data_IF_653502271887
#
_entry.id   IF_653502271887
#
_cell.length_a   1.000
_cell.length_b   1.000
_cell.length_c   1.000
_cell.angle_alpha   90.00
_cell.angle_beta   90.00
_cell.angle_gamma   90.00
#
_symmetry.space_group_name_H-M   'P 1'
#
loop_
_entity.id
_entity.type
_entity.pdbx_description
1 polymer ?
#
# COMPACT_ATOMS: atom_id res chain seq x y z
N UNK A 1 -22.58 0.83 -43.45
CA UNK A 1 -21.71 0.85 -41.89
C UNK A 1 -22.42 0.43 -40.64
N UNK A 2 -22.66 -0.54 -40.39
CA UNK A 2 -23.73 -1.09 -39.06
C UNK A 2 -23.40 -0.54 -38.10
N UNK A 3 -23.77 -0.02 -36.74
CA UNK A 3 -23.48 0.86 -35.26
C UNK A 3 -22.34 -0.54 -34.89
N UNK A 4 -21.58 0.09 -35.02
CA UNK A 4 -20.05 -0.47 -33.56
C UNK A 4 -20.91 -1.07 -32.96
N UNK A 5 -20.74 -2.29 -32.61
CA UNK A 5 -21.64 -2.70 -30.80
C UNK A 5 -19.96 -2.53 -30.22
N UNK A 6 -20.52 -1.43 -29.41
CA UNK A 6 -19.78 -0.97 -27.87
C UNK A 6 -20.07 -2.73 -27.08
N UNK A 7 -18.90 -2.68 -26.43
CA UNK A 7 -18.98 -3.64 -25.56
C UNK A 7 -19.19 -3.14 -24.03
N UNK A 8 -20.14 -3.49 -23.40
CA UNK A 8 -20.40 -2.95 -22.08
C UNK A 8 -20.33 -4.01 -21.24
N UNK A 9 -18.87 -3.74 -20.17
CA UNK A 9 -18.60 -4.35 -19.24
C UNK A 9 -19.03 -3.89 -17.83
N UNK A 10 -20.09 -4.44 -16.51
CA UNK A 10 -20.70 -4.01 -15.15
C UNK A 10 -19.14 -3.76 -14.60
N UNK A 11 -19.12 -2.95 -13.90
CA UNK A 11 -18.11 -3.31 -12.86
C UNK A 11 -18.49 -2.74 -11.61
N UNK A 12 -17.74 -2.91 -9.87
CA UNK A 12 -18.10 -2.43 -8.75
C UNK A 12 -16.97 -1.22 -8.87
N UNK A 13 -17.68 -0.61 -8.61
CA UNK A 13 -16.83 1.33 -8.11
C UNK A 13 -16.63 1.29 -6.88
N UNK A 14 -15.48 1.66 -6.55
CA UNK A 14 -14.57 1.83 -4.99
C UNK A 14 -15.30 3.05 -4.74
N UNK A 15 -15.94 3.53 -3.32
CA UNK A 15 -16.42 5.11 -3.15
C UNK A 15 -14.94 5.79 -2.77
N UNK A 16 -13.88 5.00 -2.73
CA UNK A 16 -12.73 5.87 -3.02
C UNK A 16 -12.30 6.76 -4.74
N UNK A 17 -13.31 6.63 -5.61
CA UNK A 17 -13.29 7.12 -6.98
C UNK A 17 -14.50 7.36 -7.61
N UNK A 18 -15.65 6.72 -6.25
CA UNK A 18 -16.88 6.94 -6.83
C UNK A 18 -17.65 8.90 -7.66
N UNK A 19 -16.55 9.15 -6.68
CA UNK A 19 -17.58 11.08 -7.01
C UNK A 19 -16.99 11.28 -9.12
N UNK A 20 -15.53 10.54 -9.40
CA UNK A 20 -15.78 10.89 -10.76
C UNK A 20 -16.11 9.94 -11.63
N UNK A 21 -16.71 9.15 -11.04
CA UNK A 21 -17.16 8.19 -11.49
C UNK A 21 -18.82 9.16 -12.59
N UNK A 22 -19.12 9.08 -11.23
CA UNK A 22 -21.09 10.06 -11.13
C UNK A 22 -21.15 11.38 -11.34
N UNK A 23 -19.60 11.95 -11.80
CA UNK A 23 -19.86 13.02 -12.19
C UNK A 23 -19.61 13.20 -13.61
N UNK A 24 -19.58 14.94 -14.10
CA UNK A 24 -19.93 14.86 -15.20
C UNK A 24 -18.65 13.84 -16.35
N UNK A 25 -18.72 13.49 -17.27
CA UNK A 25 -17.99 13.41 -18.59
C UNK A 25 -16.45 13.98 -18.70
N UNK A 26 -15.42 13.51 -18.25
CA UNK A 26 -13.91 14.63 -18.86
C UNK A 26 -13.27 13.26 -19.19
N UNK A 27 -12.39 13.73 -20.08
CA UNK A 27 -11.28 13.36 -20.74
C UNK A 27 -10.13 12.83 -19.73
N UNK A 28 -9.62 11.92 -19.80
CA UNK A 28 -8.49 11.45 -18.62
C UNK A 28 -7.73 10.85 -19.35
N UNK A 29 -6.22 11.16 -18.76
CA UNK A 29 -4.93 9.91 -19.53
C UNK A 29 -5.03 9.18 -18.52
N UNK A 30 -4.54 7.81 -19.32
CA UNK A 30 -4.19 6.85 -19.12
C UNK A 30 -2.43 6.81 -18.66
N UNK A 31 -2.41 6.56 -17.54
CA UNK A 31 -0.88 6.06 -16.53
C UNK A 31 -0.38 5.30 -17.87
N UNK A 32 -0.70 4.13 -16.82
CA UNK A 32 -0.36 2.66 -17.76
C UNK A 32 -1.27 1.82 -17.96
N UNK A 33 -0.91 0.97 -18.94
CA UNK A 33 -2.19 0.24 -19.20
C UNK A 33 -1.39 -1.52 -19.22
N UNK A 34 -1.88 -2.57 -18.54
CA UNK A 34 -1.31 -3.80 -18.36
C UNK A 34 -2.26 -5.08 -18.55
N UNK A 35 -2.49 -6.27 -18.77
CA UNK A 35 -3.60 -6.96 -19.23
C UNK A 35 -4.80 -7.20 -18.26
N UNK A 36 -4.14 -7.28 -16.81
CA UNK A 36 -5.38 -6.84 -15.75
C UNK A 36 -5.60 -6.05 -15.40
N UNK A 37 -4.74 -4.46 -15.40
CA UNK A 37 -4.78 -3.21 -14.87
C UNK A 37 -4.63 -2.02 -15.58
N UNK A 38 -6.00 -0.96 -15.90
CA UNK A 38 -5.33 0.08 -16.54
C UNK A 38 -5.33 1.37 -15.19
N UNK A 39 -4.46 2.17 -15.44
CA UNK A 39 -4.40 3.50 -14.17
C UNK A 39 -4.93 4.49 -15.32
N UNK A 40 -5.77 5.31 -14.61
CA UNK A 40 -6.13 6.41 -14.94
C UNK A 40 -5.97 7.77 -13.97
N UNK A 41 -5.68 8.73 -14.43
CA UNK A 41 -5.08 9.79 -13.74
C UNK A 41 -7.04 10.43 -13.79
N UNK A 42 -7.08 11.48 -12.64
CA UNK A 42 -8.37 12.09 -11.95
C UNK A 42 -8.27 13.33 -11.96
N UNK A 43 -7.53 13.80 -12.03
CA UNK A 43 -7.29 15.67 -11.96
C UNK A 43 -5.96 16.32 -11.09
N UNK A 44 -5.72 15.38 -10.42
CA UNK A 44 -4.65 15.88 -9.29
C UNK A 44 -3.50 14.68 -9.06
N UNK A 45 -2.34 15.01 -8.83
CA UNK A 45 -1.05 14.32 -8.61
C UNK A 45 -1.55 12.49 -8.26
N UNK A 46 -2.12 13.44 -6.99
CA UNK A 46 -2.24 11.90 -5.95
C UNK A 46 -3.90 11.20 -6.04
N UNK A 47 -4.32 11.17 -6.91
CA UNK A 47 -6.06 11.02 -7.25
C UNK A 47 -5.83 10.15 -8.90
N UNK A 48 -5.75 8.80 -8.54
CA UNK A 48 -5.61 7.70 -9.69
C UNK A 48 -6.78 7.10 -9.20
N UNK A 49 -7.34 6.37 -10.63
CA UNK A 49 -8.14 5.37 -10.35
C UNK A 49 -7.77 4.21 -11.39
N UNK A 50 -7.43 2.79 -10.35
CA UNK A 50 -7.22 1.49 -11.06
C UNK A 50 -9.10 1.03 -11.88
N UNK A 51 -8.56 0.70 -12.98
CA UNK A 51 -9.54 -0.07 -14.26
C UNK A 51 -8.92 -1.77 -13.83
N UNK A 52 -9.53 -2.82 -13.04
CA UNK A 52 -8.85 -4.17 -13.00
C UNK A 52 -9.63 -5.16 -13.26
N UNK A 53 -9.40 -6.09 -13.62
CA UNK A 53 -9.94 -7.43 -13.71
C UNK A 53 -10.29 -8.36 -12.55
N UNK A 54 -11.22 -9.21 -12.21
CA UNK A 54 -11.42 -10.12 -11.45
C UNK A 54 -10.29 -10.46 -10.60
N UNK A 55 -9.27 -10.76 -11.35
CA UNK A 55 -7.78 -11.91 -11.00
C UNK A 55 -6.39 -10.51 -10.56
N UNK A 56 -6.81 -9.40 -10.89
CA UNK A 56 -5.64 -8.25 -10.67
C UNK A 56 -6.10 -7.91 -9.08
N UNK A 57 -4.89 -7.44 -8.33
CA UNK A 57 -4.79 -7.59 -6.81
C UNK A 57 -5.91 -6.30 -6.96
N UNK A 58 -6.72 -6.65 -6.22
CA UNK A 58 -8.16 -5.92 -5.51
C UNK A 58 -7.50 -4.53 -4.79
N UNK A 59 -7.36 -3.25 -5.45
CA UNK A 59 -6.97 -2.20 -5.14
C UNK A 59 -8.05 -1.05 -4.39
N UNK A 60 -7.63 -0.50 -3.53
CA UNK A 60 -8.81 0.62 -2.83
C UNK A 60 -9.43 1.64 -4.04
N UNK A 61 -8.35 2.14 -4.42
CA UNK A 61 -8.81 2.58 -5.36
C UNK A 61 -9.36 2.34 -6.54
N UNK A 62 -10.18 1.17 -7.05
CA UNK A 62 -10.17 0.11 -7.82
C UNK A 62 -11.71 0.39 -8.33
N UNK A 63 -12.27 0.09 -10.04
CA UNK A 63 -13.15 0.11 -10.19
C UNK A 63 -13.26 -1.46 -11.27
N UNK A 64 -13.55 -2.36 -10.29
CA UNK A 64 -13.13 -3.81 -10.17
C UNK A 64 -14.66 -4.69 -11.62
N UNK A 65 -14.04 -5.12 -13.11
CA UNK A 65 -15.09 -5.77 -14.22
C UNK A 65 -15.76 -6.66 -13.44
N UNK A 66 -16.53 -7.19 -13.72
CA UNK A 66 -17.22 -8.76 -13.67
C UNK A 66 -16.48 -9.66 -14.04
N UNK A 67 -15.60 -9.47 -14.96
CA UNK A 67 -15.53 -10.59 -16.09
C UNK A 67 -13.87 -10.73 -16.40
N UNK A 68 -12.75 -11.67 -17.03
CA UNK A 68 -12.12 -10.80 -17.54
C UNK A 68 -11.98 -10.58 -18.93
N UNK A 69 -10.79 -9.22 -18.96
CA UNK A 69 -10.43 -8.72 -20.51
C UNK A 69 -8.96 -8.55 -20.13
N UNK A 70 -8.67 -8.26 -21.47
CA UNK A 70 -7.09 -8.02 -21.82
C UNK A 70 -7.16 -6.80 -22.30
N UNK A 71 -7.09 -5.58 -20.98
CA UNK A 71 -7.52 -4.33 -20.69
C UNK A 71 -6.16 -3.79 -22.10
N UNK A 72 -4.97 -4.17 -21.92
CA UNK A 72 -3.80 -3.63 -22.93
C UNK A 72 -4.00 -3.93 -24.44
N UNK A 73 -4.71 -4.88 -24.86
CA UNK A 73 -5.03 -5.13 -25.98
C UNK A 73 -5.70 -3.57 -26.73
N UNK A 74 -6.67 -2.77 -25.61
CA UNK A 74 -7.80 -1.86 -26.05
C UNK A 74 -7.27 -0.59 -25.76
N UNK A 75 -6.33 -0.43 -24.76
CA UNK A 75 -5.94 0.89 -24.28
C UNK A 75 -4.20 0.77 -23.71
N UNK A 76 -3.63 1.71 -24.32
CA UNK A 76 -1.98 1.88 -24.16
C UNK A 76 -1.61 3.30 -23.42
N UNK A 77 -0.82 3.57 -22.34
CA UNK A 77 -0.04 4.10 -21.67
C UNK A 77 0.10 5.52 -23.04
N UNK A 78 -0.62 6.74 -22.32
CA UNK A 78 -0.36 8.20 -22.64
C UNK A 78 -2.34 8.21 -23.54
N UNK A 79 -2.73 7.06 -23.58
CA UNK A 79 -4.36 7.10 -24.22
C UNK A 79 -5.27 8.21 -23.46
N UNK A 80 -5.84 8.43 -23.67
CA UNK A 80 -7.42 9.30 -23.24
C UNK A 80 -8.79 8.81 -23.37
N UNK A 81 -8.88 8.40 -22.11
CA UNK A 81 -10.49 7.76 -21.90
C UNK A 81 -11.35 8.41 -21.39
N UNK A 82 -12.65 8.49 -21.52
CA UNK A 82 -13.65 9.15 -21.02
C UNK A 82 -13.92 8.56 -19.63
N UNK A 83 -13.89 9.81 -18.63
CA UNK A 83 -14.61 8.87 -17.04
C UNK A 83 -15.94 10.03 -16.80
N UNK A 84 -16.71 9.45 -16.17
CA UNK A 84 -18.07 10.12 -16.17
C UNK A 84 -19.37 9.37 -16.53
N UNK A 85 -20.45 9.86 -16.30
CA UNK A 85 -21.60 9.65 -16.54
C UNK A 85 -21.98 8.23 -16.11
N UNK A 86 -21.14 7.89 -14.91
CA UNK A 86 -21.49 6.60 -14.69
C UNK A 86 -20.65 5.21 -15.19
N UNK A 87 -19.74 6.09 -16.09
CA UNK A 87 -18.78 5.12 -16.71
C UNK A 87 -16.93 5.21 -17.27
N UNK A 88 -16.66 4.41 -17.04
CA UNK A 88 -15.49 4.56 -18.07
C UNK A 88 -14.76 4.12 -19.57
N UNK A 89 -15.29 5.07 -20.45
CA UNK A 89 -15.23 4.63 -21.59
C UNK A 89 -14.21 4.52 -22.68
N UNK A 90 -13.58 3.17 -22.86
CA UNK A 90 -12.23 3.02 -23.45
C UNK A 90 -13.07 2.87 -24.97
N UNK A 91 -11.61 2.77 -26.26
CA UNK A 91 -11.86 2.67 -27.50
C UNK A 91 -12.78 1.43 -27.48
N UNK A 92 -14.04 1.21 -28.28
CA UNK A 92 -15.10 -0.07 -28.70
C UNK A 92 -15.18 -0.78 -27.30
N UNK A 93 -15.65 -0.14 -25.80
CA UNK A 93 -16.12 -0.73 -25.01
C UNK A 93 -16.02 0.01 -23.37
N UNK A 94 -17.32 0.18 -23.06
CA UNK A 94 -17.73 1.03 -21.71
C UNK A 94 -17.50 0.39 -20.75
N UNK A 95 -16.90 0.43 -19.52
CA UNK A 95 -17.02 -0.13 -18.42
C UNK A 95 -18.03 0.42 -17.53
N UNK A 96 -18.88 0.06 -17.29
CA UNK A 96 -19.95 0.73 -16.64
C UNK A 96 -20.03 0.48 -15.10
N UNK A 97 -20.15 1.04 -14.23
CA UNK A 97 -20.46 1.07 -12.78
C UNK A 97 -22.16 1.00 -12.44
N UNK A 98 -22.06 -0.46 -11.95
CA UNK A 98 -23.19 -1.23 -11.88
C UNK A 98 -23.70 -1.14 -10.19
N UNK A 99 -22.66 -1.21 -9.56
CA UNK A 99 -22.55 -1.35 -8.01
C UNK A 99 -21.76 -0.83 -7.10
N UNK A 100 -21.40 -0.72 -5.89
CA UNK A 100 -20.58 -0.09 -5.20
C UNK A 100 -19.59 -1.23 -4.27
N UNK A 101 -18.36 -1.10 -4.59
CA UNK A 101 -17.65 -2.22 -4.10
C UNK A 101 -17.05 -1.53 -2.47
N UNK A 102 -16.90 -2.38 -1.73
CA UNK A 102 -16.74 -2.48 -0.10
C UNK A 102 -15.27 -2.80 0.20
N UNK A 103 -14.44 -1.72 -0.25
CA UNK A 103 -13.03 -1.55 0.27
C UNK A 103 -13.18 -1.79 1.80
N UNK A 104 -11.90 -2.46 2.04
CA UNK A 104 -11.44 -2.50 3.47
C UNK A 104 -9.98 -1.80 4.11
N UNK A 105 -10.53 -1.53 5.24
CA UNK A 105 -9.53 -0.96 5.72
C UNK A 105 -9.43 -1.65 7.65
N UNK A 106 -8.03 -1.14 7.38
CA UNK A 106 -7.05 -1.45 8.64
C UNK A 106 -8.07 -0.66 9.83
N UNK A 107 -8.18 -1.41 10.84
CA UNK A 107 -8.59 -0.62 11.76
C UNK A 107 -7.81 0.49 12.88
N UNK A 108 -8.32 0.72 13.91
CA UNK A 108 -7.43 1.76 14.37
C UNK A 108 -6.77 0.86 16.10
N UNK A 109 -5.91 1.18 16.16
CA UNK A 109 -5.15 0.18 17.62
C UNK A 109 -6.46 -0.19 18.92
N UNK A 110 -5.91 -1.48 18.87
CA UNK A 110 -6.39 -2.34 20.09
C UNK A 110 -5.96 -3.68 20.36
N UNK A 111 -5.55 -4.50 19.62
CA UNK A 111 -4.53 -5.20 19.26
C UNK A 111 -3.62 -5.42 20.51
N UNK A 112 -3.47 -6.61 21.23
CA UNK A 112 -2.41 -6.94 21.78
C UNK A 112 -0.98 -6.61 21.25
N UNK A 113 0.15 -6.49 22.33
CA UNK A 113 1.36 -6.56 21.73
C UNK A 113 1.87 -7.59 21.13
N UNK A 114 2.93 -7.72 20.15
CA UNK A 114 3.06 -8.40 19.25
C UNK A 114 3.95 -10.00 20.01
N UNK A 115 3.43 -9.92 21.54
CA UNK A 115 4.15 -11.33 22.21
C UNK A 115 3.54 -12.50 22.16
N UNK A 116 2.61 -12.91 21.12
CA UNK A 116 1.82 -13.69 20.65
C UNK A 116 2.97 -13.99 18.99
N UNK A 117 3.51 -13.82 18.79
CA UNK A 117 4.65 -13.85 17.54
C UNK A 117 5.91 -14.56 18.00
N UNK A 118 6.64 -13.56 19.28
CA UNK A 118 7.93 -14.30 19.87
C UNK A 118 6.95 -15.81 19.83
N UNK A 119 6.15 -15.99 20.47
CA UNK A 119 5.46 -17.69 21.00
C UNK A 119 5.79 -18.57 20.02
N UNK A 120 5.63 -17.94 18.55
CA UNK A 120 5.63 -18.96 17.25
C UNK A 120 7.05 -18.63 16.84
N UNK A 121 7.53 -18.56 17.09
CA UNK A 121 9.11 -18.75 16.34
C UNK A 121 9.02 -18.28 15.19
N UNK A 122 8.10 -17.25 14.74
CA UNK A 122 8.55 -16.67 13.05
C UNK A 122 9.05 -15.60 13.42
N UNK A 123 10.42 -16.21 12.65
CA UNK A 123 10.84 -15.28 11.83
C UNK A 123 10.14 -15.06 10.42
N UNK A 124 9.28 -13.91 10.51
CA UNK A 124 8.59 -13.41 9.00
C UNK A 124 9.13 -14.17 7.79
N UNK A 125 8.39 -15.39 7.52
CA UNK A 125 8.88 -15.75 6.31
C UNK A 125 9.97 -15.12 5.40
N UNK A 126 11.33 -15.58 4.88
CA UNK A 126 11.96 -14.44 4.06
C UNK A 126 11.65 -12.90 3.78
N UNK A 127 11.80 -12.73 5.32
CA UNK A 127 12.37 -11.13 5.49
C UNK A 127 13.49 -10.84 4.72
N UNK A 128 14.57 -11.78 4.23
CA UNK A 128 15.00 -10.94 3.26
C UNK A 128 14.97 -10.03 2.43
N UNK A 129 15.42 -8.59 2.78
CA UNK A 129 15.10 -7.51 2.56
C UNK A 129 15.52 -7.76 1.16
N UNK A 130 15.06 -7.95 -0.32
CA UNK A 130 15.93 -8.42 -1.77
C UNK A 130 17.22 -7.35 -1.76
N UNK A 131 18.67 -7.85 -2.35
CA UNK A 131 19.88 -7.46 -2.62
C UNK A 131 19.67 -5.70 -3.01
N UNK A 132 18.51 -5.64 -3.69
CA UNK A 132 18.13 -4.06 -4.79
C UNK A 132 18.05 -3.32 -3.60
N UNK A 133 17.84 -3.28 -1.88
CA UNK A 133 17.09 -2.45 -1.41
C UNK A 133 18.45 -1.68 -0.39
N UNK A 134 19.48 -2.37 -0.81
CA UNK A 134 20.18 -1.53 0.11
C UNK A 134 20.59 -0.17 0.99
N UNK A 135 20.28 -1.50 2.18
CA UNK A 135 20.12 0.28 2.88
C UNK A 135 18.70 0.93 3.64
N UNK A 136 17.74 0.69 2.44
CA UNK A 136 16.16 1.46 2.61
C UNK A 136 15.57 0.48 3.54
N UNK A 137 15.76 -0.65 3.93
CA UNK A 137 15.42 -1.77 5.29
C UNK A 137 15.80 -1.05 6.58
N UNK A 138 16.90 -0.72 6.76
CA UNK A 138 17.64 -0.11 7.92
C UNK A 138 16.73 1.79 8.03
N UNK A 139 16.87 2.11 7.01
CA UNK A 139 16.08 3.40 6.72
C UNK A 139 14.45 3.35 7.67
N UNK A 140 14.03 2.58 6.68
CA UNK A 140 12.73 2.00 7.20
C UNK A 140 12.72 1.34 8.99
N UNK A 141 13.51 0.67 9.61
CA UNK A 141 13.74 0.23 11.13
C UNK A 141 13.93 1.10 11.90
N UNK A 142 14.98 2.92 11.30
CA UNK A 142 15.14 3.56 12.24
C UNK A 142 13.71 4.39 11.99
N UNK A 143 13.15 4.62 11.26
CA UNK A 143 11.85 5.48 10.74
C UNK A 143 11.02 5.11 11.58
N UNK A 144 10.83 3.70 11.93
CA UNK A 144 9.74 3.18 12.66
C UNK A 144 10.09 3.72 14.26
N UNK A 145 11.14 3.34 14.28
CA UNK A 145 11.70 3.69 15.83
C UNK A 145 11.54 5.50 16.63
N UNK A 146 11.79 6.23 15.71
CA UNK A 146 11.81 7.83 15.49
C UNK A 146 10.44 8.08 15.51
N UNK A 147 9.56 7.42 14.47
CA UNK A 147 8.38 7.77 14.91
C UNK A 147 7.31 7.16 15.95
N UNK A 148 7.75 6.15 16.69
CA UNK A 148 7.37 5.33 17.80
C UNK A 148 7.69 5.96 18.87
N UNK A 149 9.09 6.88 19.28
CA UNK A 149 9.95 7.56 20.25
C UNK A 149 9.22 9.03 20.15
N UNK A 150 8.66 9.49 19.15
CA UNK A 150 8.21 10.96 19.27
C UNK A 150 9.31 11.31 18.70
N UNK A 151 10.46 11.14 18.09
CA UNK A 151 11.35 11.82 17.30
C UNK A 151 11.16 12.30 15.63
N UNK A 152 11.92 13.20 15.44
CA UNK A 152 11.26 13.63 13.43
C UNK A 152 11.87 12.47 12.58
N UNK A 153 10.60 12.35 11.79
CA UNK A 153 10.38 11.37 10.78
C UNK A 153 11.21 11.85 9.21
N UNK A 154 10.86 13.04 9.58
CA UNK A 154 11.03 14.09 8.11
C UNK A 154 11.80 13.60 7.29
N UNK A 155 13.54 13.16 7.76
CA UNK A 155 14.71 12.83 7.26
C UNK A 155 14.09 11.50 6.61
N UNK A 156 14.18 10.47 7.48
CA UNK A 156 13.77 9.41 7.10
C UNK A 156 12.66 8.98 6.08
N UNK A 157 11.64 9.26 6.23
CA UNK A 157 10.69 9.75 5.06
C UNK A 157 11.16 10.43 3.81
N UNK A 158 12.26 11.83 3.76
CA UNK A 158 12.75 12.10 2.78
C UNK A 158 13.24 11.25 2.19
N UNK A 159 14.09 10.22 2.41
CA UNK A 159 14.68 8.95 1.94
C UNK A 159 13.77 7.83 1.24
N UNK A 160 12.87 7.79 1.74
CA UNK A 160 11.88 6.39 1.15
C UNK A 160 11.32 7.06 0.56
N UNK A 161 10.74 8.13 0.26
CA UNK A 161 9.14 8.85 -0.84
C UNK A 161 10.08 8.78 -2.39
N UNK A 162 9.79 7.86 -2.86
CA UNK A 162 10.12 7.78 -4.90
C UNK A 162 11.35 7.01 -4.56
N UNK A 163 11.91 6.68 -3.81
CA UNK A 163 13.21 6.08 -3.45
C UNK A 163 12.98 4.21 -4.29
N UNK A 164 13.43 4.32 -5.34
CA UNK A 164 13.57 2.94 -5.93
C UNK A 164 13.23 2.99 -7.62
N UNK A 165 12.74 2.06 -8.26
CA UNK A 165 12.18 2.05 -9.94
C UNK A 165 10.91 1.48 -10.17
N UNK A 166 10.08 2.01 -10.99
CA UNK A 166 9.18 1.48 -11.17
C UNK A 166 7.83 2.24 -11.47
N UNK A 167 6.84 1.80 -11.50
CA UNK A 167 5.22 2.35 -10.96
C UNK A 167 5.13 2.91 -9.27
N UNK A 168 5.32 1.48 -8.81
CA UNK A 168 5.58 1.59 -7.26
C UNK A 168 7.08 1.55 -6.39
N UNK A 169 7.51 2.38 -6.52
CA UNK A 169 9.13 2.35 -5.84
C UNK A 169 8.98 1.93 -4.37
N UNK A 170 9.80 0.73 -4.46
CA UNK A 170 10.21 0.14 -3.12
C UNK A 170 10.13 0.69 -1.68
N UNK A 171 10.71 1.89 -1.99
CA UNK A 171 10.81 3.23 -0.42
C UNK A 171 9.03 3.47 -0.20
N UNK A 172 8.09 3.52 -1.51
CA UNK A 172 6.83 3.93 -1.25
C UNK A 172 6.08 2.62 -0.46
N UNK A 173 6.49 1.16 -1.52
CA UNK A 173 5.44 0.37 -0.28
C UNK A 173 5.90 0.00 0.82
N UNK A 174 7.34 0.54 1.14
CA UNK A 174 8.03 -0.18 2.63
C UNK A 174 7.42 1.04 3.33
N UNK A 175 6.72 2.56 3.19
CA UNK A 175 6.54 3.42 3.42
C UNK A 175 4.51 2.89 3.50
N UNK A 176 3.90 2.69 2.93
CA UNK A 176 2.84 1.56 3.00
C UNK A 176 2.15 0.94 4.22
N UNK A 177 3.76 0.12 3.90
CA UNK A 177 3.80 -1.11 5.22
C UNK A 177 3.50 -0.17 6.45
N UNK A 178 4.59 0.37 6.23
CA UNK A 178 4.67 0.77 7.88
C UNK A 178 3.19 1.99 8.25
N UNK A 179 3.21 2.57 7.19
CA UNK A 179 2.04 3.65 7.53
C UNK A 179 0.72 2.12 7.85
N UNK A 180 0.16 1.34 7.36
CA UNK A 180 -0.72 0.76 8.36
C UNK A 180 -0.48 -0.12 9.02
N UNK A 181 0.40 -0.87 9.38
CA UNK A 181 1.19 -1.33 10.43
C UNK A 181 0.78 -0.44 11.71
N UNK A 182 1.47 0.88 11.66
CA UNK A 182 1.14 1.65 12.87
C UNK A 182 -0.15 2.27 13.13
N UNK A 183 -1.15 1.82 11.77
CA UNK A 183 -2.53 2.12 12.38
C UNK A 183 -2.84 1.20 12.98
N UNK A 184 -2.60 -0.14 12.64
CA UNK A 184 -3.02 -1.20 13.47
C UNK A 184 -2.73 -1.84 15.05
N UNK A 185 -0.93 -1.38 15.01
CA UNK A 185 -0.85 -1.52 16.39
C UNK A 185 -0.40 0.00 17.44
N UNK A 186 -0.03 0.42 16.61
CA UNK A 186 0.04 1.95 17.53
C UNK A 186 -1.57 1.98 18.46
N UNK A 187 -0.63 2.07 20.00
CA UNK A 187 -1.45 2.82 20.93
C UNK A 187 -1.50 4.23 21.30
N UNK A 188 -2.74 5.46 21.60
CA UNK A 188 -2.32 6.33 22.69
C UNK A 188 -1.43 6.47 23.39
N UNK A 189 -0.30 7.59 24.05
CA UNK A 189 -0.66 8.66 23.01
C UNK A 189 0.33 8.84 22.02
N UNK A 190 1.15 7.83 21.39
CA UNK A 190 2.09 8.35 20.65
C UNK A 190 2.44 9.20 19.21
N UNK A 191 1.11 9.40 18.76
CA UNK A 191 0.94 9.80 17.54
C UNK A 191 1.78 9.49 16.23
N UNK A 192 2.71 8.25 16.43
CA UNK A 192 3.15 8.17 15.68
C UNK A 192 2.90 7.93 13.89
N UNK A 193 1.53 7.35 13.85
CA UNK A 193 1.10 7.41 12.75
C UNK A 193 0.58 8.48 12.01
N UNK A 194 0.13 9.55 13.10
CA UNK A 194 -0.13 11.32 12.78
C UNK A 194 0.84 11.78 12.21
N UNK A 195 2.13 11.54 12.72
CA UNK A 195 3.54 12.40 12.44
C UNK A 195 3.81 12.12 11.07
N UNK A 196 3.89 10.37 10.70
CA UNK A 196 4.23 10.06 9.47
C UNK A 196 3.60 10.52 8.62
N UNK A 197 1.98 10.09 8.53
CA UNK A 197 1.22 10.65 7.50
C UNK A 197 1.17 11.68 7.44
N UNK A 198 1.53 13.07 8.01
CA UNK A 198 1.69 14.30 7.56
C UNK A 198 3.66 13.85 6.74
N UNK A 199 3.91 13.86 7.42
CA UNK A 199 5.79 13.67 6.62
C UNK A 199 5.23 13.29 5.60
N UNK A 200 4.91 12.49 4.85
CA UNK A 200 4.20 11.52 3.67
C UNK A 200 3.54 12.10 2.81
N UNK A 201 2.26 13.13 3.27
CA UNK A 201 1.99 13.52 2.77
C UNK A 201 2.32 14.98 2.15
N UNK A 202 3.10 15.51 2.58
CA UNK A 202 4.15 16.51 1.80
C UNK A 202 4.65 16.74 1.47
N UNK A 203 5.07 14.93 0.76
CA UNK A 203 6.21 15.03 0.14
C UNK A 203 5.68 14.14 -1.24
N UNK A 204 4.34 13.91 -1.32
CA UNK A 204 3.36 13.17 -2.37
C UNK A 204 4.32 13.35 -4.03
N UNK A 205 4.41 14.39 -4.27
CA UNK A 205 5.39 15.10 -5.44
C UNK A 205 6.33 14.46 -6.06
N UNK A 206 7.28 13.72 -4.50
CA UNK A 206 8.49 13.24 -5.03
C UNK A 206 8.36 11.79 -6.02
N UNK A 207 7.28 11.19 -5.76
CA UNK A 207 6.78 9.79 -6.29
C UNK A 207 5.77 9.50 -7.36
N UNK A 208 5.77 8.93 -8.17
CA UNK A 208 4.20 8.96 -8.87
C UNK A 208 3.53 9.27 -9.03
N UNK A 209 2.19 8.84 -9.53
CA UNK A 209 0.86 9.31 -9.34
C UNK A 209 0.40 8.48 -8.60
N UNK A 210 0.90 7.02 -9.47
CA UNK A 210 0.43 5.96 -8.73
C UNK A 210 0.76 5.19 -7.34
N UNK A 211 1.77 6.09 -7.35
CA UNK A 211 2.16 5.90 -5.54
C UNK A 211 1.90 6.57 -4.60
N UNK A 212 1.40 7.69 -5.04
CA UNK A 212 1.06 8.73 -4.67
C UNK A 212 -0.40 8.39 -4.25
N UNK A 213 -1.09 7.76 -5.28
CA UNK A 213 -2.78 7.81 -4.67
C UNK A 213 -2.53 6.30 -3.74
N UNK A 214 -1.87 5.42 -3.99
CA UNK A 214 -1.82 4.49 -3.01
C UNK A 214 -1.59 4.92 -1.53
N UNK A 215 -0.42 5.46 -1.50
CA UNK A 215 0.12 6.17 -0.19
C UNK A 215 -0.79 6.71 0.65
N UNK A 216 -1.80 7.86 -0.07
CA UNK A 216 -2.97 8.30 0.12
C UNK A 216 -3.77 7.33 0.76
N UNK A 217 -4.20 6.28 -0.31
CA UNK A 217 -4.96 5.52 0.83
C UNK A 217 -4.86 4.84 2.08
N UNK A 218 -3.02 4.76 1.87
CA UNK A 218 -2.50 3.87 3.15
C UNK A 218 -2.23 4.92 4.23
N UNK A 219 -2.56 5.91 4.57
CA UNK A 219 -2.40 7.44 5.12
C UNK A 219 -3.99 7.00 6.52
N UNK A 220 -5.14 6.33 5.41
CA UNK A 220 -6.34 6.28 5.59
C UNK A 220 -6.28 4.33 6.41
N UNK A 221 -5.39 3.67 5.76
CA UNK A 221 -5.36 2.41 5.95
C UNK A 221 -6.51 1.73 5.13
N UNK A 222 -6.79 2.38 4.00
CA UNK A 222 -7.10 1.12 2.89
C UNK A 222 -6.09 0.57 2.45
N UNK A 223 -6.39 -0.36 2.25
CA UNK A 223 -5.04 -1.24 1.47
C UNK A 223 -5.65 -2.49 0.47
N UNK A 224 -4.94 -3.53 -0.04
CA UNK A 224 -5.70 -4.93 -0.41
C UNK A 224 -6.17 -5.36 0.65
N UNK A 225 -7.29 -6.20 0.23
CA UNK A 225 -8.00 -7.22 1.40
C UNK A 225 -6.95 -8.65 2.03
N UNK A 226 -5.86 -9.02 1.44
CA UNK A 226 -5.13 -9.51 1.73
C UNK A 226 -4.13 -8.83 3.07
N UNK A 227 -3.46 -7.62 3.00
CA UNK A 227 -2.64 -6.86 3.37
C UNK A 227 -3.77 -6.30 4.59
N UNK A 228 -5.25 -6.24 4.66
CA UNK A 228 -5.68 -5.91 5.82
C UNK A 228 -6.09 -7.02 6.10
N UNK A 229 -6.13 -8.36 6.11
CA UNK A 229 -6.26 -9.58 6.70
C UNK A 229 -4.93 -9.97 7.49
N UNK A 230 -4.08 -9.81 6.92
CA UNK A 230 -2.91 -9.95 7.45
C UNK A 230 -2.34 -9.05 8.54
N UNK A 231 -2.63 -7.61 8.65
CA UNK A 231 -2.27 -7.08 9.67
C UNK A 231 -3.64 -7.25 10.44
N UNK A 232 -4.69 -7.81 10.31
CA UNK A 232 -5.58 -8.27 11.62
C UNK A 232 -5.22 -9.39 12.40
N UNK A 233 -4.99 -10.41 11.52
CA UNK A 233 -4.12 -11.82 12.05
C UNK A 233 -2.90 -11.29 12.98
N UNK A 234 -2.08 -10.69 12.69
CA UNK A 234 -0.74 -10.00 13.54
C UNK A 234 -1.33 -9.02 14.98
N UNK A 235 -2.38 -8.09 14.71
CA UNK A 235 -3.28 -7.34 15.86
C UNK A 235 -4.00 -8.42 16.91
N UNK A 236 -4.17 -9.43 16.47
CA UNK A 236 -5.32 -10.47 16.99
C UNK A 236 -6.29 -10.09 17.08
N UNK A 237 -6.97 -8.74 16.38
CA UNK A 237 -8.04 -8.47 15.59
C UNK A 237 -9.11 -9.51 14.83
N UNK A 238 -8.53 -10.11 14.18
CA UNK A 238 -9.27 -11.31 13.74
C UNK A 238 -9.16 -12.35 14.50
N UNK A 239 -9.57 -13.50 14.57
CA UNK A 239 -9.44 -15.39 14.78
C UNK A 239 -8.63 -15.59 13.67
N UNK A 240 -7.55 -16.03 13.85
CA UNK A 240 -6.75 -16.71 13.03
C UNK A 240 -7.17 -18.09 12.44
N UNK A 241 -7.36 -18.79 11.35
CA UNK A 241 -7.48 -19.87 10.89
C UNK A 241 -6.58 -21.01 11.39
N UNK A 242 -6.20 -21.84 11.22
CA UNK A 242 -5.79 -22.89 10.85
C UNK A 242 -4.79 -22.69 9.83
N UNK A 243 -3.30 -22.87 9.64
CA UNK A 243 -2.68 -22.26 8.13
C UNK A 243 -2.72 -20.78 7.74
N UNK A 244 -3.46 -19.74 7.99
CA UNK A 244 -3.96 -18.99 7.17
C UNK A 244 -2.87 -17.75 6.96
N UNK A 245 -2.10 -17.43 7.96
CA UNK A 245 -1.41 -16.19 8.52
C UNK A 245 -0.53 -16.76 6.94
N UNK A 246 0.02 -18.16 6.97
CA UNK A 246 1.33 -18.51 5.91
C UNK A 246 0.82 -18.03 4.75
N UNK A 247 -0.93 -18.49 4.58
CA UNK A 247 -1.29 -18.42 2.70
C UNK A 247 -1.44 -16.83 2.76
N UNK A 248 -2.15 -16.08 3.55
CA UNK A 248 -2.30 -15.02 3.56
C UNK A 248 -0.49 -14.08 3.23
N UNK A 249 0.25 -14.08 3.52
CA UNK A 249 1.51 -14.25 3.86
C UNK A 249 2.17 -14.21 2.21
N UNK A 250 1.81 -15.14 1.64
CA UNK A 250 2.40 -15.75 0.32
C UNK A 250 1.51 -14.74 -0.60
N UNK A 251 0.12 -14.71 -0.69
CA UNK A 251 -0.83 -13.97 -1.47
C UNK A 251 -0.52 -12.30 -1.33
N UNK A 252 -0.09 -12.09 -0.12
CA UNK A 252 0.52 -10.85 -0.08
C UNK A 252 2.15 -10.43 -0.95
N UNK A 253 2.59 -11.91 -0.80
CA UNK A 253 3.66 -11.68 -1.78
C UNK A 253 3.68 -11.73 -3.25
N UNK A 254 2.48 -12.62 -3.56
CA UNK A 254 2.70 -12.33 -5.07
C UNK A 254 1.86 -11.27 -5.76
N UNK A 255 1.45 -9.56 -4.47
CA UNK A 255 1.59 -8.19 -5.37
C UNK A 255 2.10 -7.52 -5.59
N UNK A 256 1.80 -8.01 -7.22
CA UNK A 256 2.65 -6.85 -7.72
C UNK A 256 3.83 -7.83 -8.24
N UNK A 257 4.89 -7.37 -9.28
CA UNK A 257 6.01 -7.79 -9.07
C UNK A 257 7.05 -8.06 -8.06
N UNK A 258 7.40 -6.87 -7.20
CA UNK A 258 8.10 -6.51 -6.00
C UNK A 258 7.26 -5.24 -5.10
N UNK A 259 6.41 -5.21 -5.18
CA UNK A 259 5.74 -4.14 -4.36
C UNK A 259 5.13 -4.68 -3.43
N UNK A 260 4.29 -5.83 -3.26
CA UNK A 260 4.08 -7.22 -2.19
C UNK A 260 4.85 -7.01 -0.94
N UNK A 261 6.63 -7.23 -1.52
CA UNK A 261 7.58 -7.80 -1.21
C UNK A 261 7.95 -6.60 0.00
N UNK A 262 7.81 -5.48 -0.88
CA UNK A 262 8.81 -4.67 -0.41
C UNK A 262 7.39 -3.57 0.51
N UNK A 263 6.45 -3.75 0.76
CA UNK A 263 5.36 -3.71 1.79
C UNK A 263 5.35 -4.30 2.87
N UNK A 264 5.56 -6.10 2.53
CA UNK A 264 5.54 -6.66 3.98
C UNK A 264 7.28 -6.38 5.01
N UNK A 265 7.90 -5.94 3.56
CA UNK A 265 9.03 -5.60 4.83
C UNK A 265 9.09 -4.30 5.63
N UNK A 266 8.14 -3.43 5.09
CA UNK A 266 7.96 -1.63 6.08
C UNK A 266 6.46 -2.78 7.51
N UNK A 267 5.95 -3.57 7.16
CA UNK A 267 5.05 -4.30 8.08
C UNK A 267 6.19 -4.94 9.15
N UNK A 268 7.21 -5.57 8.62
CA UNK A 268 8.09 -6.12 9.25
C UNK A 268 8.95 -5.17 9.53
N UNK A 269 9.39 -4.20 9.53
CA UNK A 269 10.21 -2.98 9.92
C UNK A 269 9.40 -2.49 11.27
N UNK A 270 8.22 -2.03 11.22
CA UNK A 270 7.24 -1.95 12.04
C UNK A 270 7.27 -2.79 13.41
N UNK A 271 7.05 -3.97 13.13
CA UNK A 271 7.27 -5.36 14.48
C UNK A 271 8.33 -5.22 15.04
N UNK A 272 9.39 -5.02 14.26
CA UNK A 272 10.57 -4.97 14.88
C UNK A 272 11.03 -3.97 15.87
N UNK A 273 10.66 -2.52 15.19
CA UNK A 273 11.28 -1.33 15.96
C UNK A 273 9.46 -1.29 17.60
N UNK A 274 8.70 -1.92 17.38
CA UNK A 274 7.77 -2.30 18.30
C UNK A 274 8.41 -3.30 19.77
N UNK A 275 9.03 -4.59 19.06
CA UNK A 275 9.27 -5.12 19.60
C UNK A 275 10.63 -5.14 20.25
N UNK A 276 11.28 -4.56 19.84
CA UNK A 276 13.06 -4.08 20.25
C UNK A 276 12.44 -2.65 21.11
N UNK A 277 11.05 -2.16 21.25
CA UNK A 277 11.04 -1.05 22.41
C UNK A 277 9.67 -1.29 23.71
N UNK A 278 9.45 -3.11 22.91
CA UNK A 278 8.59 -3.14 24.34
C UNK A 278 9.51 -4.52 24.96
N UNK A 279 10.78 -4.45 25.09
CA UNK A 279 11.71 -5.80 25.45
C UNK A 279 12.32 -4.58 26.66
N UNK A 280 12.04 -5.13 28.15
CA UNK A 280 13.14 -4.60 29.10
C UNK A 280 14.24 -4.71 28.22
N UNK A 281 14.96 -3.06 28.47
CA UNK A 281 16.42 -3.20 28.22
C UNK A 281 16.90 -4.10 29.03
N UNK A 282 17.91 -4.99 28.09
CA UNK A 282 18.79 -5.79 28.61
C UNK A 282 20.03 -5.36 27.89
N UNK A 283 20.79 -5.04 28.44
CA UNK A 283 22.09 -3.97 28.43
C UNK A 283 23.43 -4.86 27.29
N UNK A 284 22.60 -5.79 26.68
CA UNK A 284 22.86 -7.06 25.69
C UNK A 284 22.97 -7.00 24.89
N UNK A 285 21.95 -5.92 24.01
CA UNK A 285 21.74 -6.30 22.35
C UNK A 285 22.50 -6.13 21.62
N UNK A 286 22.84 -6.87 20.32
CA UNK A 286 23.29 -6.12 19.24
C UNK A 286 23.39 -5.35 18.30
N UNK A 287 22.14 -4.97 18.44
CA UNK A 287 21.23 -3.20 17.76
C UNK A 287 22.09 -1.67 18.74
N UNK A 288 22.35 -2.17 19.91
CA UNK A 288 22.17 -1.09 20.97
C UNK A 288 23.46 -0.54 20.95
N UNK A 289 24.64 -1.72 20.76
CA UNK A 289 26.07 -1.33 20.54
C UNK A 289 26.16 -1.10 19.23
N UNK A 290 25.52 -1.41 17.81
CA UNK A 290 25.73 -0.53 16.72
C UNK A 290 25.12 0.73 16.85
N UNK A 291 24.23 0.88 17.54
CA UNK A 291 23.44 2.23 16.89
C UNK A 291 24.59 2.95 17.93
N UNK A 292 25.22 3.01 18.98
CA UNK A 292 26.38 3.38 19.73
C UNK A 292 27.44 3.58 18.81
N UNK A 293 27.85 2.44 18.54
CA UNK A 293 29.11 2.69 17.46
C UNK A 293 28.73 3.60 16.08
N UNK A 294 27.74 3.54 15.62
CA UNK A 294 27.33 4.63 14.37
C UNK A 294 27.70 5.85 15.37
N UNK A 295 27.04 6.18 16.52
CA UNK A 295 26.90 7.60 16.74
C UNK A 295 27.92 8.30 17.42
N UNK A 296 28.98 7.32 17.29
CA UNK A 296 30.75 7.87 17.70
C UNK A 296 31.79 7.81 16.44
N UNK A 297 31.32 7.55 15.47
CA UNK A 297 31.49 7.68 14.38
C UNK A 297 31.74 9.05 13.46
N UNK A 298 30.51 9.81 14.01
CA UNK A 298 29.79 11.09 13.65
C UNK A 298 29.65 11.77 14.27
N UNK A 299 30.57 11.53 15.79
CA UNK A 299 30.55 13.04 16.31
C UNK A 299 32.40 13.71 16.45
#
# INVERSE_FOLDING_TARGET
MGPLVVASWPAAVSPLVAAWIDGPPRGRRVLSAFATCLYVELGSHDRVMAVHTPDAVQLPIGVRLSGPVRLNDLVHAGDVVTVGGGRVQLPGADVVGVRRSRPVRVGLGGGTAPSAWRSLGLALPGAGLRDDLDGLDDVATRLCVAALTGRPVQAGVGRLVGAGRGLTPSGDDLLCGILLSLRAFERPPHGAHSALKRAVLSRLHRTTSISAALISAATQGWAAPDIVRLLGLLAGSVPPRPTELCAVWNRAQCIGHTSGADLLAGITATVTALTSLASPMRDTDPLSVRLRQSEAAHA
#
